data_IF_162924902705
#
_entry.id   IF_162924902705
#
_cell.length_a   1.000
_cell.length_b   1.000
_cell.length_c   1.000
_cell.angle_alpha   90.00
_cell.angle_beta   90.00
_cell.angle_gamma   90.00
#
_symmetry.space_group_name_H-M   'P 1'
#
loop_
_entity.id
_entity.type
_entity.pdbx_description
1 polymer ?
#
# COMPACT_ATOMS: atom_id res chain seq x y z
N UNK A 1 -60.41 -17.38 -10.64
CA UNK A 1 -59.77 -16.54 -11.15
C UNK A 1 -58.75 -15.91 -10.41
N UNK A 2 -58.09 -16.71 -9.23
CA UNK A 2 -56.37 -16.86 -9.51
C UNK A 2 -55.89 -15.22 -9.51
N UNK A 3 -54.47 -14.86 -8.44
CA UNK A 3 -53.62 -15.63 -7.79
C UNK A 3 -52.88 -15.13 -6.96
N UNK A 4 -52.87 -15.21 -5.51
CA UNK A 4 -51.48 -14.96 -5.22
C UNK A 4 -50.11 -15.35 -5.48
N UNK A 5 -49.18 -14.74 -5.35
CA UNK A 5 -47.89 -15.49 -5.90
C UNK A 5 -46.75 -14.27 -4.57
N UNK A 6 -46.41 -14.94 -3.72
CA UNK A 6 -44.92 -14.34 -2.96
C UNK A 6 -44.19 -13.32 -2.90
N UNK A 7 -43.79 -12.97 -1.75
CA UNK A 7 -43.31 -12.13 -1.00
C UNK A 7 -41.48 -12.69 -1.14
N UNK A 8 -40.31 -12.34 -1.24
CA UNK A 8 -39.07 -12.89 -0.59
C UNK A 8 -38.94 -11.08 0.35
N UNK A 9 -38.73 -11.79 1.36
CA UNK A 9 -38.35 -11.32 2.91
C UNK A 9 -36.73 -10.76 2.74
N UNK A 10 -36.13 -9.79 2.91
CA UNK A 10 -35.01 -9.50 3.12
C UNK A 10 -34.76 -7.52 3.71
N UNK A 11 -35.35 -7.78 4.49
CA UNK A 11 -34.99 -6.38 5.21
C UNK A 11 -33.58 -7.05 5.87
N UNK A 12 -32.63 -5.94 5.25
CA UNK A 12 -31.15 -6.13 5.91
C UNK A 12 -31.39 -5.08 7.53
N UNK A 13 -32.10 -5.08 8.03
CA UNK A 13 -31.95 -4.02 9.70
C UNK A 13 -30.54 -4.20 10.01
N UNK A 14 -29.79 -2.76 9.31
CA UNK A 14 -28.67 -2.77 10.04
C UNK A 14 -28.73 -2.37 11.42
N UNK A 15 -28.52 -3.60 12.32
CA UNK A 15 -28.49 -2.84 13.61
C UNK A 15 -27.15 -2.54 14.24
N UNK A 16 -26.57 -1.27 14.04
CA UNK A 16 -25.51 -0.44 14.11
C UNK A 16 -25.64 0.43 15.15
N UNK A 17 -25.35 0.05 16.40
CA UNK A 17 -25.51 1.08 17.41
C UNK A 17 -23.86 1.76 17.71
N UNK A 18 -24.31 3.21 16.92
CA UNK A 18 -23.43 4.33 16.58
C UNK A 18 -23.55 4.86 17.80
N UNK A 19 -22.49 4.76 19.15
CA UNK A 19 -22.57 5.37 20.50
C UNK A 19 -22.48 6.88 20.27
N UNK A 20 -23.77 7.63 20.76
CA UNK A 20 -23.61 8.85 20.92
C UNK A 20 -23.05 9.52 22.26
N UNK A 21 -21.18 9.42 22.22
CA UNK A 21 -20.84 10.01 22.95
C UNK A 21 -21.31 11.71 23.08
N UNK A 22 -22.22 11.54 24.20
CA UNK A 22 -22.07 13.37 24.46
C UNK A 22 -21.26 13.77 25.11
N UNK A 23 -20.72 15.04 24.56
CA UNK A 23 -19.66 15.81 25.32
C UNK A 23 -20.43 16.56 26.75
N UNK A 24 -19.78 15.72 27.64
CA UNK A 24 -20.44 16.68 29.00
C UNK A 24 -18.39 17.15 29.42
N UNK A 25 -18.32 18.22 29.16
CA UNK A 25 -17.33 18.67 29.97
C UNK A 25 -16.92 18.61 31.26
N UNK A 26 -16.09 18.59 31.88
CA UNK A 26 -15.16 18.21 33.22
C UNK A 26 -13.50 18.84 32.57
N UNK A 27 -13.77 19.56 33.43
CA UNK A 27 -12.28 20.58 33.39
C UNK A 27 -11.62 19.55 34.53
N UNK A 28 -10.60 18.72 34.35
CA UNK A 28 -9.53 18.16 35.18
C UNK A 28 -8.11 18.30 34.82
N UNK A 29 -7.52 18.03 35.69
CA UNK A 29 -5.97 18.78 35.27
C UNK A 29 -5.38 17.49 35.23
N UNK A 30 -4.21 17.91 34.20
CA UNK A 30 -3.08 16.30 33.54
C UNK A 30 -2.24 16.39 34.81
N UNK A 31 -1.87 15.10 34.90
CA UNK A 31 -0.54 14.65 35.65
C UNK A 31 1.10 15.27 34.92
N UNK A 32 1.35 15.97 36.10
CA UNK A 32 2.69 16.63 35.35
C UNK A 32 3.54 15.90 34.75
N UNK A 33 4.64 16.30 34.19
CA UNK A 33 5.42 16.00 33.33
C UNK A 33 6.83 16.51 34.38
N UNK A 34 7.65 15.27 34.64
CA UNK A 34 8.80 15.42 35.18
C UNK A 34 9.84 16.22 34.43
N UNK A 35 10.21 16.90 34.77
CA UNK A 35 12.06 18.16 34.34
C UNK A 35 13.19 16.53 33.83
N UNK A 36 14.04 17.09 33.29
CA UNK A 36 14.59 16.91 32.82
C UNK A 36 15.89 17.17 33.79
N UNK A 37 16.44 16.15 33.63
CA UNK A 37 17.93 16.27 34.86
C UNK A 37 18.09 15.32 36.13
N UNK A 38 18.07 13.80 35.67
CA UNK A 38 18.77 12.68 36.67
C UNK A 38 19.52 11.86 36.16
N UNK A 39 20.50 11.72 36.61
CA UNK A 39 21.87 10.78 35.85
C UNK A 39 21.60 9.78 36.22
N UNK A 40 21.93 8.78 35.33
CA UNK A 40 21.90 7.17 35.58
C UNK A 40 23.65 6.78 35.19
N UNK A 41 24.23 6.71 36.32
CA UNK A 41 25.30 6.33 36.27
C UNK A 41 25.50 4.74 36.38
N UNK A 42 26.81 4.64 35.41
CA UNK A 42 27.46 3.03 35.34
C UNK A 42 27.06 1.67 34.26
N UNK A 43 27.44 1.40 33.13
CA UNK A 43 28.13 -0.02 33.01
C UNK A 43 28.97 0.55 31.53
N UNK A 44 30.01 -0.23 31.66
CA UNK A 44 31.23 -0.23 31.02
C UNK A 44 31.14 -0.22 29.57
N UNK A 45 31.96 0.43 28.62
CA UNK A 45 32.95 -0.17 27.28
C UNK A 45 33.22 -1.19 27.52
N UNK A 46 33.04 -2.31 26.49
CA UNK A 46 34.17 -3.67 25.64
C UNK A 46 34.50 -2.90 24.68
N UNK A 47 36.11 -2.27 24.60
CA UNK A 47 36.37 -2.55 23.33
C UNK A 47 37.53 -4.01 23.15
N UNK A 48 36.74 -4.69 21.88
CA UNK A 48 37.46 -5.79 21.44
C UNK A 48 38.09 -6.03 19.88
N UNK A 49 39.36 -5.34 20.03
CA UNK A 49 40.55 -5.07 19.03
C UNK A 49 40.31 -6.82 18.67
N UNK A 50 40.54 -7.12 16.91
CA UNK A 50 40.48 -8.00 16.79
C UNK A 50 42.07 -7.96 15.05
N UNK A 51 42.43 -8.73 15.73
CA UNK A 51 44.21 -8.66 15.03
C UNK A 51 44.20 -9.18 13.60
N UNK A 52 45.24 -8.83 13.08
CA UNK A 52 45.40 -9.07 11.68
C UNK A 52 46.06 -10.73 11.51
N UNK A 53 45.57 -11.18 10.44
CA UNK A 53 46.28 -12.34 9.83
C UNK A 53 47.89 -13.27 10.27
N UNK A 54 47.82 -14.34 9.59
CA UNK A 54 47.50 -14.41 8.28
C UNK A 54 47.46 -16.30 7.29
N UNK A 55 46.86 -16.54 6.71
CA UNK A 55 47.38 -18.03 6.01
C UNK A 55 47.36 -19.28 6.10
N UNK A 56 47.27 -20.22 6.33
CA UNK A 56 47.98 -21.57 5.78
C UNK A 56 47.22 -22.29 4.58
N UNK A 57 47.93 -22.88 3.76
CA UNK A 57 47.49 -23.66 2.71
C UNK A 57 47.98 -25.37 2.99
N UNK A 58 47.27 -26.32 2.57
CA UNK A 58 47.54 -27.88 2.91
C UNK A 58 46.89 -28.72 3.43
N UNK A 59 46.17 -29.42 3.02
CA UNK A 59 46.38 -30.43 1.66
C UNK A 59 45.62 -31.74 2.22
N UNK A 60 45.46 -32.63 0.91
CA UNK A 60 45.14 -34.12 1.02
C UNK A 60 44.13 -34.80 1.08
N UNK A 61 43.22 -35.18 -0.11
CA UNK A 61 41.88 -36.27 0.09
C UNK A 61 41.53 -37.06 1.13
N UNK A 62 40.61 -37.35 1.40
CA UNK A 62 39.82 -38.72 1.11
C UNK A 62 38.95 -38.87 1.05
N UNK A 63 38.57 -39.30 -0.14
CA UNK A 63 37.10 -39.81 -0.98
C UNK A 63 36.15 -40.58 0.08
N UNK A 64 35.10 -40.60 0.26
CA UNK A 64 34.11 -41.92 -0.18
C UNK A 64 32.42 -41.45 0.00
N UNK A 65 31.94 -41.97 -1.43
CA UNK A 65 30.84 -42.98 -1.06
C UNK A 65 29.36 -42.00 -1.26
N UNK A 66 29.14 -41.88 -2.31
CA UNK A 66 27.96 -42.17 -3.28
C UNK A 66 27.17 -41.89 -2.97
N UNK A 67 26.01 -40.72 -3.56
CA UNK A 67 24.71 -41.37 -3.64
C UNK A 67 24.01 -40.53 -4.91
N UNK A 68 24.18 -41.48 -6.10
CA UNK A 68 23.12 -40.99 -7.48
C UNK A 68 22.07 -40.15 -7.67
N UNK A 69 21.93 -38.96 -8.16
CA UNK A 69 20.75 -38.55 -8.95
C UNK A 69 21.06 -38.21 -9.98
N UNK A 70 20.49 -39.63 -10.87
CA UNK A 70 20.34 -39.37 -11.82
C UNK A 70 18.54 -39.74 -12.12
N UNK A 71 18.51 -37.69 -11.64
CA UNK A 71 17.20 -37.05 -12.53
C UNK A 71 16.84 -37.16 -13.62
N UNK A 72 15.98 -38.05 -14.33
CA UNK A 72 15.87 -37.60 -15.77
C UNK A 72 15.68 -36.57 -16.59
N UNK A 73 16.64 -35.82 -16.52
CA UNK A 73 16.47 -34.34 -17.42
C UNK A 73 15.31 -34.91 -18.98
N UNK A 74 14.14 -34.39 -18.99
CA UNK A 74 13.78 -34.80 -20.25
C UNK A 74 13.87 -33.43 -20.86
N UNK A 75 14.20 -32.94 -21.58
CA UNK A 75 13.99 -31.69 -22.29
C UNK A 75 12.83 -31.27 -21.98
N UNK A 76 12.21 -30.44 -21.23
CA UNK A 76 10.78 -29.46 -21.81
C UNK A 76 11.23 -28.88 -23.14
N UNK A 77 10.55 -29.45 -23.95
CA UNK A 77 10.21 -28.87 -25.44
C UNK A 77 9.92 -27.58 -24.72
N UNK A 78 10.25 -26.42 -25.35
CA UNK A 78 10.39 -25.15 -25.51
C UNK A 78 9.02 -24.92 -26.17
N UNK A 79 8.04 -24.55 -25.39
CA UNK A 79 7.16 -24.16 -26.05
C UNK A 79 7.22 -22.63 -26.61
N UNK A 80 7.90 -22.00 -27.50
CA UNK A 80 7.59 -20.75 -28.29
C UNK A 80 5.84 -20.25 -28.24
N UNK A 81 5.60 -19.73 -27.76
CA UNK A 81 4.12 -19.03 -28.21
C UNK A 81 4.19 -17.55 -27.36
N UNK A 82 5.05 -16.82 -28.92
CA UNK A 82 4.79 -15.34 -27.90
C UNK A 82 3.82 -14.61 -28.41
N UNK A 83 2.24 -15.55 -27.99
CA UNK A 83 1.25 -14.58 -27.56
C UNK A 83 1.00 -13.93 -25.90
N UNK A 84 0.91 -13.11 -26.66
CA UNK A 84 0.88 -11.62 -25.28
C UNK A 84 -0.84 -12.43 -25.04
N UNK A 85 -0.60 -12.89 -23.39
CA UNK A 85 -1.63 -13.66 -22.39
C UNK A 85 -1.75 -12.54 -21.99
N UNK A 86 -3.21 -11.63 -22.16
CA UNK A 86 -3.75 -10.41 -21.40
C UNK A 86 -3.36 -10.69 -20.12
N UNK A 87 -2.94 -9.40 -19.33
CA UNK A 87 -2.91 -9.63 -17.67
C UNK A 87 -4.09 -9.84 -17.17
N UNK A 88 -4.30 -10.49 -16.31
CA UNK A 88 -5.37 -10.98 -15.15
C UNK A 88 -5.39 -9.42 -13.95
N UNK A 89 -6.63 -9.42 -13.77
CA UNK A 89 -6.99 -8.14 -12.88
C UNK A 89 -5.84 -7.96 -11.52
N UNK A 90 -5.67 -9.14 -11.41
CA UNK A 90 -5.10 -9.62 -10.29
C UNK A 90 -2.95 -9.38 -10.44
N UNK A 91 -2.45 -9.78 -11.58
CA UNK A 91 -0.72 -9.32 -11.82
C UNK A 91 -1.05 -7.87 -12.70
N UNK A 92 -1.76 -7.42 -12.39
CA UNK A 92 -1.96 -5.84 -13.01
C UNK A 92 -2.25 -5.42 -11.77
N UNK A 93 -2.54 -5.54 -10.46
CA UNK A 93 -2.72 -5.35 -9.23
C UNK A 93 -1.02 -5.21 -8.64
N UNK A 94 -0.45 -6.83 -8.65
CA UNK A 94 0.75 -6.87 -8.56
C UNK A 94 1.75 -6.06 -8.93
N UNK A 95 1.76 -5.39 -10.27
CA UNK A 95 2.17 -4.61 -10.95
C UNK A 95 1.99 -3.20 -10.44
N UNK A 96 0.99 -3.13 -10.37
CA UNK A 96 0.77 -1.45 -9.97
C UNK A 96 1.53 -1.47 -8.55
N UNK A 97 1.22 -2.18 -7.71
CA UNK A 97 2.05 -2.65 -6.09
C UNK A 97 3.70 -2.43 -6.40
N UNK A 98 4.16 -2.84 -7.67
CA UNK A 98 5.65 -2.38 -7.78
C UNK A 98 5.97 -1.20 -8.12
N UNK A 99 4.94 -0.34 -8.96
CA UNK A 99 5.36 0.27 -9.56
C UNK A 99 5.20 1.81 -8.28
N UNK A 100 4.32 1.15 -7.67
CA UNK A 100 4.14 2.37 -6.28
C UNK A 100 5.37 2.11 -5.21
N UNK A 101 6.07 1.13 -5.18
CA UNK A 101 7.40 0.93 -3.95
C UNK A 101 8.81 1.87 -5.21
N UNK A 102 8.23 1.40 -6.21
CA UNK A 102 9.62 1.93 -7.20
C UNK A 102 9.41 3.16 -7.27
N UNK A 103 8.18 4.09 -6.77
CA UNK A 103 7.93 5.44 -7.45
C UNK A 103 8.32 5.61 -8.88
N UNK A 104 7.74 5.21 -9.41
CA UNK A 104 7.92 4.92 -11.08
C UNK A 104 6.50 5.54 -11.99
N UNK A 105 6.14 6.79 -12.30
CA UNK A 105 4.88 7.44 -12.77
C UNK A 105 4.74 6.62 -13.86
N UNK A 106 5.65 6.34 -14.60
CA UNK A 106 5.76 5.27 -16.03
C UNK A 106 5.35 3.80 -15.75
N UNK A 107 5.81 3.34 -14.92
CA UNK A 107 5.53 1.87 -14.97
C UNK A 107 4.15 1.67 -14.48
N UNK A 108 3.51 3.10 -13.53
CA UNK A 108 2.25 3.02 -13.15
C UNK A 108 1.78 3.06 -14.04
N UNK A 109 1.68 4.50 -15.13
CA UNK A 109 1.08 4.48 -16.34
C UNK A 109 0.93 3.91 -17.41
N UNK A 110 1.61 2.69 -17.40
CA UNK A 110 1.75 2.13 -18.27
C UNK A 110 1.29 0.96 -18.12
N UNK A 111 0.35 0.63 -17.11
CA UNK A 111 -0.45 -0.19 -16.52
C UNK A 111 -1.68 -0.13 -17.25
N UNK A 112 -2.02 1.09 -17.21
CA UNK A 112 -3.41 1.82 -17.76
C UNK A 112 -3.95 1.60 -19.27
N UNK A 113 -4.81 1.59 -19.58
CA UNK A 113 -5.59 2.32 -21.01
C UNK A 113 -5.35 3.74 -21.10
N UNK A 114 -5.45 3.52 -22.22
CA UNK A 114 -5.23 5.34 -23.06
C UNK A 114 -6.58 6.01 -22.37
N UNK A 115 -7.43 5.73 -22.30
CA UNK A 115 -9.04 6.70 -21.87
C UNK A 115 -9.13 6.32 -20.47
N UNK A 116 -8.14 5.40 -19.35
CA UNK A 116 -8.33 5.04 -18.29
C UNK A 116 -8.98 5.97 -17.12
N UNK A 117 -9.16 5.70 -16.46
CA UNK A 117 -9.84 6.92 -15.07
C UNK A 117 -9.07 6.88 -13.80
N UNK A 118 -8.93 7.75 -13.20
CA UNK A 118 -8.32 6.95 -11.56
C UNK A 118 -8.78 8.07 -10.43
N UNK A 119 -9.39 7.37 -9.96
CA UNK A 119 -10.55 8.22 -8.79
C UNK A 119 -10.20 8.16 -7.29
N UNK A 120 -10.07 9.23 -6.50
CA UNK A 120 -10.32 9.52 -5.25
C UNK A 120 -10.98 9.79 -4.47
N UNK A 121 -12.14 8.90 -4.33
CA UNK A 121 -13.71 8.96 -3.68
C UNK A 121 -13.69 10.00 -2.14
N UNK A 122 -12.44 10.02 -1.30
CA UNK A 122 -12.43 10.54 -0.31
C UNK A 122 -11.41 11.74 -0.51
N UNK A 123 -12.12 12.88 0.28
CA UNK A 123 -11.93 14.20 0.10
C UNK A 123 -10.32 14.22 0.77
N UNK A 124 -9.68 14.44 0.24
CA UNK A 124 -8.54 14.90 0.48
C UNK A 124 -7.90 16.44 0.02
N UNK A 125 -7.92 17.44 0.53
CA UNK A 125 -7.72 18.39 0.40
C UNK A 125 -6.32 19.27 0.27
N UNK A 126 -5.23 18.37 0.48
CA UNK A 126 -4.14 18.10 0.27
C UNK A 126 -3.55 17.53 -1.14
N UNK A 127 -4.71 16.87 -1.89
CA UNK A 127 -4.31 16.33 -3.10
C UNK A 127 -4.77 17.54 -4.30
N UNK A 128 -4.49 17.63 -5.38
CA UNK A 128 -4.35 18.57 -6.17
C UNK A 128 -5.86 18.22 -7.02
N UNK A 129 -5.75 16.76 -7.55
CA UNK A 129 -7.15 16.72 -8.22
C UNK A 129 -7.79 15.54 -7.19
N UNK A 130 -9.47 15.19 -7.39
CA UNK A 130 -10.03 13.84 -6.97
C UNK A 130 -10.40 12.94 -8.19
N UNK A 131 -9.73 13.25 -9.59
CA UNK A 131 -9.95 12.48 -10.85
C UNK A 131 -9.19 12.33 -11.38
N UNK A 132 -8.13 11.53 -12.04
CA UNK A 132 -7.35 11.58 -13.70
C UNK A 132 -8.35 11.06 -14.34
N UNK A 133 -8.06 11.63 -15.65
CA UNK A 133 -8.79 11.13 -17.26
C UNK A 133 -7.44 10.84 -17.92
N UNK A 134 -7.58 9.43 -18.69
CA UNK A 134 -6.37 9.29 -19.43
C UNK A 134 -5.01 8.65 -18.54
N UNK A 135 -4.26 7.95 -19.35
CA UNK A 135 -3.32 7.12 -19.04
C UNK A 135 -2.01 8.95 -18.95
N UNK A 136 -2.37 9.38 -19.77
CA UNK A 136 -1.22 10.80 -19.69
C UNK A 136 -1.50 11.63 -18.53
N UNK A 137 -2.59 11.81 -17.98
CA UNK A 137 -3.72 12.62 -16.92
C UNK A 137 -2.49 12.00 -15.45
N UNK A 138 -3.09 10.46 -15.89
CA UNK A 138 -2.20 9.75 -14.75
C UNK A 138 -0.89 9.99 -14.53
N UNK A 139 -0.16 9.77 -15.53
CA UNK A 139 1.31 9.71 -16.11
C UNK A 139 1.88 11.34 -15.08
N UNK A 140 1.07 12.38 -15.29
CA UNK A 140 1.28 13.83 -14.57
C UNK A 140 1.06 14.08 -13.31
N UNK A 141 0.08 13.22 -13.08
CA UNK A 141 -0.12 13.58 -11.54
C UNK A 141 0.64 12.90 -10.48
N UNK A 142 0.85 11.64 -10.77
CA UNK A 142 1.65 10.99 -10.77
C UNK A 142 3.24 11.50 -10.42
N UNK A 143 3.76 11.89 -11.18
CA UNK A 143 5.03 12.52 -11.94
C UNK A 143 4.89 13.84 -10.67
N UNK A 144 4.24 14.46 -10.58
CA UNK A 144 3.80 16.03 -9.22
C UNK A 144 3.84 15.26 -8.09
N UNK A 145 2.76 14.54 -7.57
CA UNK A 145 3.09 13.67 -6.27
C UNK A 145 3.78 13.64 -5.78
N UNK A 146 5.06 12.74 -7.23
CA UNK A 146 6.32 11.90 -5.98
C UNK A 146 8.00 12.78 -6.66
N UNK A 147 7.63 13.58 -7.27
CA UNK A 147 8.05 14.94 -7.56
C UNK A 147 8.62 16.07 -6.03
N UNK A 148 7.27 16.28 -5.23
CA UNK A 148 7.39 17.00 -4.34
C UNK A 148 8.19 16.60 -3.49
N UNK A 149 9.02 17.12 -2.53
CA UNK A 149 9.75 17.53 -1.47
C UNK A 149 10.25 16.27 -0.39
N UNK A 150 8.86 15.60 -0.51
CA UNK A 150 8.73 14.13 -0.01
C UNK A 150 7.76 13.32 -0.66
N UNK A 151 8.74 12.86 -1.20
CA UNK A 151 8.23 11.47 -2.58
C UNK A 151 7.66 10.45 -1.83
N UNK A 152 6.59 9.78 -1.94
CA UNK A 152 5.80 8.66 -1.79
C UNK A 152 6.66 8.02 -1.18
N UNK A 153 6.20 7.72 0.43
CA UNK A 153 6.62 7.10 1.21
C UNK A 153 6.79 5.57 1.71
N UNK A 154 5.79 4.81 0.65
CA UNK A 154 5.61 3.45 0.89
C UNK A 154 6.94 2.34 0.68
N UNK A 155 7.09 1.44 1.49
CA UNK A 155 8.03 1.04 1.41
C UNK A 155 8.14 -0.64 1.76
N UNK A 156 6.63 -0.66 1.93
CA UNK A 156 5.85 -1.94 1.58
C UNK A 156 4.56 -2.12 1.60
N UNK A 157 3.84 -3.31 1.32
CA UNK A 157 2.75 -4.27 1.29
C UNK A 157 2.44 -4.66 2.35
N UNK A 158 1.55 -4.83 3.41
CA UNK A 158 1.25 -5.95 4.51
C UNK A 158 -0.52 -6.50 4.15
N UNK A 159 -0.45 -7.82 4.64
CA UNK A 159 -2.21 -7.61 4.72
C UNK A 159 -3.13 -7.69 3.54
N UNK A 160 -2.18 -8.18 2.24
CA UNK A 160 -2.88 -7.81 1.11
C UNK A 160 -3.87 -9.24 0.62
N UNK A 161 -4.90 -9.36 0.91
CA UNK A 161 -6.50 -9.54 0.43
C UNK A 161 -7.35 -9.02 -1.00
N UNK A 162 -7.25 -10.14 -1.71
CA UNK A 162 -8.00 -10.03 -3.72
C UNK A 162 -9.24 -10.66 -3.07
N UNK A 163 -10.39 -9.66 -3.33
CA UNK A 163 -11.61 -9.91 -3.33
C UNK A 163 -11.96 -10.37 -5.09
N UNK A 164 -12.48 -11.40 -5.61
CA UNK A 164 -12.98 -11.42 -6.53
C UNK A 164 -14.32 -10.95 -6.87
N UNK A 165 -15.04 -10.34 -7.60
CA UNK A 165 -16.08 -9.97 -8.05
C UNK A 165 -17.07 -11.01 -9.05
N UNK A 166 -18.34 -10.97 -8.68
CA UNK A 166 -19.26 -11.63 -10.59
C UNK A 166 -19.13 -11.15 -11.62
N UNK A 167 -18.01 -9.86 -11.47
CA UNK A 167 -17.80 -9.73 -12.43
C UNK A 167 -16.19 -9.72 -12.68
N UNK A 168 -15.59 -10.57 -14.11
CA UNK A 168 -14.55 -11.30 -13.70
C UNK A 168 -13.29 -9.92 -14.28
N UNK A 169 -13.64 -8.89 -14.59
CA UNK A 169 -12.91 -7.79 -15.11
C UNK A 169 -12.84 -7.07 -13.89
N UNK A 170 -12.72 -7.24 -12.68
CA UNK A 170 -13.42 -5.99 -11.64
C UNK A 170 -12.94 -7.17 -10.16
N UNK A 171 -11.68 -6.52 -9.36
CA UNK A 171 -11.22 -6.99 -7.91
C UNK A 171 -11.35 -5.83 -7.48
N UNK A 172 -11.49 -6.50 -5.88
CA UNK A 172 -11.29 -5.51 -4.80
C UNK A 172 -10.21 -5.83 -3.80
N UNK A 173 -9.10 -5.39 -3.91
CA UNK A 173 -8.29 -5.29 -3.32
C UNK A 173 -7.67 -4.42 -1.80
N UNK A 174 -8.21 -4.84 -0.34
CA UNK A 174 -7.67 -4.67 0.65
C UNK A 174 -6.09 -4.78 0.90
N UNK A 175 -5.03 -3.64 1.56
CA UNK A 175 -4.02 -3.91 2.57
C UNK A 175 -3.66 -2.69 2.86
N UNK A 176 -2.85 -3.06 3.73
CA UNK A 176 -1.96 -1.82 4.54
C UNK A 176 -0.86 -1.31 3.92
N UNK A 177 -0.48 -0.45 3.96
CA UNK A 177 1.07 -0.18 3.67
C UNK A 177 1.48 0.68 4.41
N UNK A 178 3.07 0.24 4.31
CA UNK A 178 4.21 1.22 5.35
C UNK A 178 4.78 2.04 4.69
N UNK A 179 5.08 3.06 5.32
CA UNK A 179 5.00 4.23 4.83
C UNK A 179 6.27 4.99 5.82
N UNK A 180 7.23 5.77 5.36
CA UNK A 180 8.77 6.49 6.19
C UNK A 180 8.11 7.92 5.83
N UNK A 181 8.21 9.16 6.83
CA UNK A 181 8.32 10.07 7.20
C UNK A 181 9.73 10.95 6.99
N UNK A 182 9.69 11.15 5.41
CA UNK A 182 11.20 11.59 4.69
C UNK A 182 11.85 12.43 5.53
N UNK A 183 10.65 13.67 5.99
CA UNK A 183 11.11 14.39 6.95
C UNK A 183 11.43 13.94 8.70
N UNK A 184 11.17 13.13 9.09
CA UNK A 184 11.64 13.07 10.30
C UNK A 184 12.38 11.34 10.35
N UNK A 185 12.17 10.68 9.33
CA UNK A 185 12.71 9.31 9.59
C UNK A 185 11.59 8.39 10.19
N UNK A 186 10.53 8.32 10.82
CA UNK A 186 9.71 7.57 11.13
C UNK A 186 8.96 7.00 10.29
N UNK A 187 8.52 5.76 10.69
CA UNK A 187 7.52 5.09 10.16
C UNK A 187 6.48 4.92 10.72
N UNK A 188 5.10 4.62 9.67
CA UNK A 188 3.88 4.75 10.09
C UNK A 188 2.88 3.99 9.22
N UNK A 189 1.87 3.01 9.46
CA UNK A 189 1.10 2.60 8.36
C UNK A 189 -0.28 3.33 8.52
N UNK A 190 -0.59 3.29 6.99
CA UNK A 190 -2.14 3.72 6.37
C UNK A 190 -2.59 2.17 5.78
N UNK A 191 -4.07 2.08 6.12
CA UNK A 191 -4.97 1.19 5.09
C UNK A 191 -5.56 1.87 4.23
N UNK A 192 -5.78 1.22 3.21
CA UNK A 192 -6.39 1.16 1.74
C UNK A 192 -7.11 -0.02 1.17
N UNK A 193 -8.36 0.65 0.38
CA UNK A 193 -8.92 -0.43 -0.28
C UNK A 193 -8.78 -0.16 -2.00
N UNK A 194 -8.55 -0.88 -2.80
CA UNK A 194 -8.15 -0.45 -4.46
C UNK A 194 -10.18 -1.21 -4.88
N UNK A 195 -10.71 -0.60 -5.66
CA UNK A 195 -11.50 -1.08 -6.81
C UNK A 195 -10.50 -0.77 -8.39
N UNK A 196 -10.32 -2.21 -8.46
CA UNK A 196 -9.29 -2.16 -10.10
C UNK A 196 -9.99 -3.03 -11.11
N UNK A 197 -10.41 -2.29 -12.29
CA UNK A 197 -11.49 -3.06 -13.62
C UNK A 197 -10.05 -2.90 -14.56
N UNK A 198 -10.41 -4.20 -14.99
CA UNK A 198 -8.99 -4.02 -16.27
C UNK A 198 -9.81 -5.17 -17.13
N UNK A 199 -9.30 -4.97 -18.78
CA UNK A 199 -9.84 -5.36 -19.73
C UNK A 199 -9.23 -5.34 -20.84
N UNK A 200 -9.27 -6.28 -21.33
CA UNK A 200 -8.13 -6.80 -22.35
C UNK A 200 -6.13 -6.93 -22.06
N UNK A 201 -5.98 -6.81 -20.84
CA UNK A 201 -5.28 -6.78 -20.32
C UNK A 201 -4.28 -5.70 -19.35
N UNK A 202 -4.95 -4.36 -19.86
CA UNK A 202 -4.64 -3.08 -19.26
C UNK A 202 -6.23 -2.54 -18.29
N UNK A 203 -5.42 -1.48 -16.86
CA UNK A 203 -6.53 -1.51 -16.24
C UNK A 203 -7.30 -0.11 -17.01
N UNK A 204 -8.85 -0.38 -16.55
CA UNK A 204 -9.22 0.79 -17.26
C UNK A 204 -10.08 1.99 -16.35
N UNK A 205 -10.03 1.26 -15.16
CA UNK A 205 -10.60 2.34 -13.84
C UNK A 205 -10.08 1.62 -12.48
N UNK A 206 -9.57 2.64 -11.80
CA UNK A 206 -9.66 2.30 -10.43
C UNK A 206 -10.12 3.69 -9.58
N UNK A 207 -10.43 3.31 -8.32
CA UNK A 207 -10.99 3.91 -7.03
C UNK A 207 -10.29 3.13 -5.96
N UNK A 208 -9.29 4.82 -5.59
CA UNK A 208 -8.91 4.80 -4.67
C UNK A 208 -9.21 5.30 -3.38
N UNK A 209 -9.44 4.54 -2.13
CA UNK A 209 -9.94 4.86 -1.08
C UNK A 209 -9.03 4.61 0.50
N UNK A 210 -7.93 5.76 0.30
CA UNK A 210 -6.62 6.03 1.57
C UNK A 210 -7.46 6.47 3.09
N UNK A 211 -7.08 5.66 3.90
CA UNK A 211 -7.28 6.38 5.51
C UNK A 211 -6.22 8.06 5.42
N UNK A 212 -7.44 8.81 4.40
CA UNK A 212 -6.15 10.50 4.45
C UNK A 212 -5.88 10.77 5.58
N UNK A 213 -6.72 10.57 7.09
CA UNK A 213 -6.37 10.61 8.52
C UNK A 213 -5.28 10.21 8.89
N UNK A 214 -4.93 8.87 8.81
CA UNK A 214 -3.24 8.21 8.91
C UNK A 214 -2.17 8.93 8.65
N UNK A 215 -2.62 9.24 7.01
CA UNK A 215 -1.52 9.49 6.01
C UNK A 215 -1.13 10.90 6.61
N UNK A 216 -2.14 11.43 6.63
CA UNK A 216 -2.07 13.04 6.78
C UNK A 216 -1.14 13.34 8.08
N UNK A 217 -1.65 12.06 9.53
CA UNK A 217 -0.72 12.19 10.51
C UNK A 217 0.86 11.67 10.28
N UNK A 218 0.72 10.34 9.31
CA UNK A 218 1.82 9.77 9.59
C UNK A 218 3.04 10.60 8.46
N UNK A 219 2.39 11.63 7.84
CA UNK A 219 3.29 12.56 7.00
C UNK A 219 3.46 14.38 8.07
N UNK A 220 2.92 14.18 9.02
CA UNK A 220 2.88 15.01 10.37
C UNK A 220 1.91 16.59 9.11
N UNK A 221 1.35 16.17 8.60
CA UNK A 221 0.22 17.49 8.08
C UNK A 221 -1.21 17.53 8.52
N UNK A 222 -1.21 16.47 9.42
CA UNK A 222 -3.01 17.00 9.79
C UNK A 222 -3.18 18.30 10.72
N UNK A 223 -2.30 18.91 11.10
CA UNK A 223 -2.65 20.51 10.99
C UNK A 223 -3.30 21.06 9.83
N UNK A 224 -2.43 21.03 9.30
CA UNK A 224 -2.48 21.52 7.73
C UNK A 224 -4.03 21.16 7.06
N UNK A 225 -4.63 20.04 6.97
CA UNK A 225 -5.55 18.94 6.90
C UNK A 225 -6.67 19.79 7.37
N UNK A 226 -6.59 19.92 8.43
CA UNK A 226 -7.14 20.63 9.42
C UNK A 226 -8.08 21.99 9.05
N UNK A 227 -7.15 22.94 9.13
CA UNK A 227 -6.82 24.39 8.56
C UNK A 227 -7.70 24.16 7.08
N UNK A 228 -6.92 23.25 6.43
CA UNK A 228 -8.07 23.30 4.58
C UNK A 228 -9.47 23.15 4.82
N UNK A 229 -9.93 22.01 5.91
CA UNK A 229 -11.06 21.65 5.90
C UNK A 229 -11.66 22.87 6.89
N UNK A 230 -11.17 23.40 7.64
CA UNK A 230 -12.32 24.38 8.37
C UNK A 230 -12.67 25.43 7.15
N UNK A 231 -11.41 25.75 6.05
CA UNK A 231 -11.83 27.24 5.16
C UNK A 231 -12.38 26.20 4.18
N UNK A 232 -12.68 25.32 3.60
CA UNK A 232 -13.72 24.80 2.23
C UNK A 232 -14.82 24.96 3.18
N UNK A 233 -14.95 24.85 4.03
CA UNK A 233 -16.75 25.54 4.83
C UNK A 233 -16.81 26.84 5.08
N UNK A 234 -16.23 27.81 4.18
CA UNK A 234 -16.48 29.27 4.29
C UNK A 234 -16.72 29.61 2.70
N UNK A 235 -16.94 28.77 1.90
CA UNK A 235 -17.31 29.30 0.52
C UNK A 235 -18.46 28.55 0.05
#
# INVERSE_FOLDING_TARGET
MIAADQAVDGAVVLDQPYLLVGVAGALGEGPAVPKAGEEIEGLHAGERECGTEPAGCGGDGFACVGIGWAVLFHPLTRAQDGGIVPQTPRQLLERFQQAMLDFSPDALADLFAEDAVYEFPFLAPQREASRYEGREHIRAGFTRAWASPYPSPVVGFRDVRVHGTADPELIIAEHEFDAVNHATGETFTSGFVLFLRARGGEIVHVQDYADVLKLSAGFGRLPQLCEQLQNADQV
#
